data_IF_733095280519
#
_entry.id   IF_733095280519
#
_cell.length_a   1.000
_cell.length_b   1.000
_cell.length_c   1.000
_cell.angle_alpha   90.00
_cell.angle_beta   90.00
_cell.angle_gamma   90.00
#
_symmetry.space_group_name_H-M   'P 1'
#
loop_
_entity.id
_entity.type
_entity.pdbx_description
1 polymer ?
#
# COMPACT_ATOMS: atom_id res chain seq x y z
N UNK A 1 1.86 4.31 -20.31
CA UNK A 1 1.57 6.13 -19.69
C UNK A 1 0.21 6.54 -19.81
N UNK A 2 -0.65 6.90 -18.72
CA UNK A 2 -1.69 7.22 -18.92
C UNK A 2 -1.63 8.59 -18.35
N UNK A 3 -2.43 9.81 -18.66
CA UNK A 3 -1.91 11.15 -18.47
C UNK A 3 -3.54 10.89 -18.41
N UNK A 4 -4.22 12.23 -16.76
CA UNK A 4 -5.44 12.21 -16.70
C UNK A 4 -5.68 13.52 -15.57
N UNK A 5 -6.59 13.92 -15.09
CA UNK A 5 -6.55 14.89 -13.64
C UNK A 5 -7.54 14.31 -12.89
N UNK A 6 -8.01 12.96 -12.95
CA UNK A 6 -7.89 11.91 -11.77
C UNK A 6 -7.56 10.88 -12.03
N UNK A 7 -7.21 9.82 -10.97
CA UNK A 7 -6.81 8.85 -10.98
C UNK A 7 -7.87 7.48 -11.30
N UNK A 8 -7.80 6.64 -12.65
CA UNK A 8 -8.71 6.01 -13.49
C UNK A 8 -9.02 5.14 -12.44
N UNK A 9 -10.64 4.86 -11.97
CA UNK A 9 -11.64 3.99 -11.72
C UNK A 9 -11.43 2.66 -11.84
N UNK A 10 -10.23 2.17 -10.99
CA UNK A 10 -9.55 1.01 -11.15
C UNK A 10 -10.18 -0.04 -10.51
N UNK A 11 -10.09 -1.20 -10.22
CA UNK A 11 -9.79 -2.35 -8.99
C UNK A 11 -8.78 -2.02 -8.42
N UNK A 12 -8.71 -2.16 -6.90
CA UNK A 12 -8.26 -1.81 -5.92
C UNK A 12 -7.17 -2.46 -5.77
N UNK A 13 -7.08 -3.84 -6.02
CA UNK A 13 -6.10 -4.72 -6.62
C UNK A 13 -5.07 -4.71 -7.90
N UNK A 14 -5.07 -3.55 -8.61
CA UNK A 14 -4.61 -2.69 -9.71
C UNK A 14 -4.12 -1.72 -9.54
N UNK A 15 -4.42 -0.79 -8.29
CA UNK A 15 -3.33 0.55 -7.92
C UNK A 15 -2.07 -0.07 -7.29
N UNK A 16 -1.44 -0.77 -6.62
CA UNK A 16 -0.49 -1.23 -6.68
C UNK A 16 0.68 -1.54 -8.07
N UNK A 17 0.15 -2.10 -8.48
CA UNK A 17 0.32 -1.97 -10.31
C UNK A 17 0.59 -0.54 -11.10
N UNK A 18 0.23 0.27 -10.72
CA UNK A 18 0.73 1.91 -11.24
C UNK A 18 2.04 2.35 -10.46
N UNK A 19 2.86 3.29 -11.08
CA UNK A 19 2.98 4.42 -10.59
C UNK A 19 2.29 5.58 -10.93
N UNK A 20 1.99 6.16 -9.51
CA UNK A 20 1.46 7.48 -10.03
C UNK A 20 2.20 8.74 -9.81
N UNK A 21 2.36 9.59 -10.58
CA UNK A 21 3.20 10.74 -10.40
C UNK A 21 1.96 11.81 -10.45
N UNK A 22 1.96 12.22 -9.27
CA UNK A 22 1.06 13.45 -9.09
C UNK A 22 1.65 15.10 -9.35
N UNK A 23 1.11 15.82 -9.78
CA UNK A 23 1.83 17.21 -10.82
C UNK A 23 0.77 18.54 -9.69
N UNK A 24 1.42 18.82 -8.46
CA UNK A 24 0.92 19.54 -7.37
C UNK A 24 1.21 20.89 -7.98
N UNK A 25 2.56 21.21 -9.04
CA UNK A 25 2.62 22.36 -9.03
C UNK A 25 2.05 22.92 -10.76
N UNK A 26 2.41 23.71 -10.95
CA UNK A 26 2.12 24.31 -12.29
C UNK A 26 3.14 24.20 -13.08
N UNK A 27 3.13 23.16 -14.54
CA UNK A 27 4.19 22.73 -15.28
C UNK A 27 4.52 24.58 -15.74
N UNK A 28 6.44 24.27 -15.97
CA UNK A 28 7.04 25.21 -16.56
C UNK A 28 6.89 25.12 -17.90
N UNK A 29 5.51 25.84 -18.23
CA UNK A 29 5.67 26.27 -20.33
C UNK A 29 6.78 26.37 -20.78
N UNK A 30 7.47 27.26 -20.16
CA UNK A 30 9.14 27.42 -21.15
C UNK A 30 9.66 26.30 -21.37
N UNK A 31 9.91 25.28 -19.71
CA UNK A 31 11.05 24.33 -20.10
C UNK A 31 10.19 23.32 -20.67
N UNK A 32 8.90 23.42 -20.72
CA UNK A 32 7.88 22.34 -21.59
C UNK A 32 7.92 22.52 -23.12
N UNK A 33 8.28 24.11 -23.48
CA UNK A 33 8.23 24.33 -24.79
C UNK A 33 9.89 24.06 -25.35
N UNK A 34 10.61 24.22 -24.32
CA UNK A 34 11.96 24.33 -24.87
C UNK A 34 12.55 22.02 -24.91
N UNK A 35 12.10 21.75 -24.11
CA UNK A 35 11.84 20.01 -24.05
C UNK A 35 11.00 19.89 -25.76
N UNK A 36 9.80 20.22 -25.54
CA UNK A 36 9.55 19.89 -27.50
C UNK A 36 10.72 20.24 -28.31
N UNK A 37 10.94 21.45 -28.40
CA UNK A 37 11.78 21.50 -29.33
C UNK A 37 12.69 20.94 -29.62
N UNK A 38 13.80 20.40 -28.36
CA UNK A 38 14.75 19.06 -28.23
C UNK A 38 14.26 18.05 -28.30
N UNK A 39 12.85 17.51 -28.95
CA UNK A 39 12.46 16.18 -29.44
C UNK A 39 13.43 15.33 -29.86
N UNK A 40 14.20 16.08 -30.87
CA UNK A 40 15.03 15.05 -31.77
C UNK A 40 16.59 14.65 -31.31
N UNK A 41 16.78 15.43 -30.37
CA UNK A 41 17.68 15.00 -29.36
C UNK A 41 17.20 13.96 -28.29
N UNK A 42 16.67 14.19 -27.89
CA UNK A 42 16.11 13.20 -26.58
C UNK A 42 15.70 11.95 -27.69
N UNK A 43 15.01 11.86 -28.59
CA UNK A 43 14.96 10.45 -29.56
C UNK A 43 16.08 9.79 -29.87
N UNK A 44 17.07 10.51 -30.26
CA UNK A 44 18.87 10.04 -31.05
C UNK A 44 19.31 9.80 -28.95
N UNK A 45 19.34 10.01 -28.39
CA UNK A 45 19.59 9.89 -27.22
C UNK A 45 19.06 8.53 -26.49
N UNK A 46 18.09 8.10 -26.10
CA UNK A 46 16.58 7.50 -26.19
C UNK A 46 16.70 5.72 -26.72
N UNK A 47 17.17 6.49 -28.31
CA UNK A 47 17.76 4.89 -29.00
C UNK A 47 19.06 4.59 -29.04
N UNK A 48 20.14 5.67 -28.65
CA UNK A 48 21.14 5.27 -28.46
C UNK A 48 21.23 4.54 -26.86
N UNK A 49 20.41 4.63 -25.63
CA UNK A 49 20.37 3.70 -24.50
C UNK A 49 20.02 2.69 -24.71
N UNK A 50 18.94 2.79 -25.52
CA UNK A 50 18.15 1.54 -25.57
C UNK A 50 19.20 0.41 -26.88
N UNK A 51 20.23 0.84 -27.64
CA UNK A 51 21.26 0.24 -28.14
C UNK A 51 22.26 -0.20 -27.16
N UNK A 52 22.57 0.31 -26.22
CA UNK A 52 23.47 0.03 -24.95
C UNK A 52 22.51 -0.91 -24.67
N UNK A 53 20.83 -1.17 -23.79
CA UNK A 53 20.92 -2.07 -23.28
C UNK A 53 20.53 -3.45 -23.84
N UNK A 54 20.79 -3.68 -25.64
CA UNK A 54 20.76 -4.53 -26.12
C UNK A 54 22.27 -5.47 -25.96
N UNK A 55 22.99 -5.02 -25.42
CA UNK A 55 23.85 -5.94 -24.62
C UNK A 55 23.42 -6.96 -23.50
N UNK A 56 23.84 -8.33 -23.62
CA UNK A 56 23.43 -9.19 -23.03
C UNK A 56 23.83 -9.39 -21.80
N UNK A 57 25.36 -8.92 -21.41
CA UNK A 57 25.51 -8.68 -19.96
C UNK A 57 24.82 -7.51 -19.57
N UNK A 58 23.83 -6.93 -20.19
CA UNK A 58 23.08 -5.36 -19.61
C UNK A 58 22.27 -6.23 -18.96
N UNK A 59 21.34 -6.82 -19.35
CA UNK A 59 20.21 -7.86 -18.96
C UNK A 59 20.73 -8.65 -17.31
N UNK A 60 21.36 -9.07 -17.67
CA UNK A 60 22.18 -9.87 -16.58
C UNK A 60 23.17 -8.73 -15.54
N UNK A 61 23.54 -7.90 -15.65
CA UNK A 61 23.80 -6.89 -14.42
C UNK A 61 22.36 -6.35 -13.86
N UNK A 62 21.46 -5.76 -14.74
CA UNK A 62 20.05 -5.23 -14.42
C UNK A 62 19.41 -6.28 -13.54
N UNK A 63 19.60 -7.22 -13.80
CA UNK A 63 18.64 -8.71 -12.86
C UNK A 63 19.47 -8.47 -11.47
N UNK A 64 21.46 -8.53 -11.58
CA UNK A 64 22.00 -8.45 -10.69
C UNK A 64 21.28 -7.35 -9.49
N UNK A 65 21.85 -6.01 -10.26
CA UNK A 65 21.10 -4.94 -9.79
C UNK A 65 20.17 -4.84 -8.44
N UNK A 66 18.87 -5.36 -9.24
CA UNK A 66 17.82 -5.21 -8.90
C UNK A 66 17.68 -6.29 -7.87
N UNK A 67 18.15 -7.44 -7.69
CA UNK A 67 18.57 -8.08 -6.61
C UNK A 67 18.93 -7.52 -5.10
N UNK A 68 20.18 -6.82 -5.84
CA UNK A 68 20.91 -6.26 -4.77
C UNK A 68 20.16 -4.72 -3.79
N UNK A 69 19.30 -4.09 -4.88
CA UNK A 69 18.33 -2.99 -4.15
C UNK A 69 17.00 -4.07 -3.15
N UNK A 70 16.59 -5.00 -4.01
CA UNK A 70 15.96 -5.64 -2.81
C UNK A 70 15.81 -6.32 -1.57
N UNK A 71 17.28 -6.44 -1.60
CA UNK A 71 17.60 -7.24 -0.35
C UNK A 71 18.43 -6.14 0.47
N UNK A 72 18.71 -5.13 0.23
CA UNK A 72 19.08 -3.97 0.85
C UNK A 72 17.56 -3.33 1.29
N UNK A 73 16.50 -3.01 0.50
CA UNK A 73 15.27 -2.59 1.01
C UNK A 73 14.58 -3.52 1.68
N UNK A 74 14.46 -4.79 1.76
CA UNK A 74 13.50 -5.76 1.97
C UNK A 74 14.31 -6.09 3.83
N UNK A 75 16.07 -5.42 3.60
CA UNK A 75 16.35 -5.67 5.55
C UNK A 75 15.68 -4.16 6.52
N UNK A 76 15.65 -2.69 5.41
CA UNK A 76 15.46 -1.71 6.24
C UNK A 76 14.27 -1.32 6.36
N UNK A 77 13.51 -1.29 4.75
CA UNK A 77 12.48 -0.93 4.80
C UNK A 77 11.26 -1.34 4.74
N UNK A 78 11.51 -2.49 4.33
CA UNK A 78 10.05 -3.61 3.77
C UNK A 78 9.51 -3.70 4.49
N UNK A 79 9.55 -3.59 6.03
CA UNK A 79 8.04 -4.27 7.10
C UNK A 79 6.55 -3.10 6.98
N UNK A 80 6.83 -2.28 6.17
CA UNK A 80 6.11 -0.87 5.91
C UNK A 80 5.22 -0.90 4.65
N UNK A 81 6.24 -1.80 3.57
CA UNK A 81 5.61 -1.19 1.84
C UNK A 81 4.71 -2.78 1.45
N UNK A 82 3.77 -2.57 0.83
CA UNK A 82 3.16 -3.62 -0.21
C UNK A 82 4.11 -4.46 -0.96
N UNK A 83 4.62 -5.48 -1.34
CA UNK A 83 5.63 -6.28 -1.93
C UNK A 83 5.64 -5.97 -3.47
N UNK A 84 4.58 -5.44 -4.10
CA UNK A 84 4.70 -4.92 -5.79
C UNK A 84 5.19 -3.00 -5.99
N UNK A 85 5.22 -2.65 -4.30
CA UNK A 85 5.69 -1.11 -4.24
C UNK A 85 7.19 -1.55 -3.81
N UNK A 86 7.99 -2.22 -3.43
CA UNK A 86 9.25 -2.45 -3.33
C UNK A 86 9.47 -3.02 -4.30
N UNK A 87 9.05 -4.10 -5.28
CA UNK A 87 9.25 -4.15 -6.63
C UNK A 87 9.34 -3.28 -7.62
N UNK A 88 8.74 -1.74 -7.67
CA UNK A 88 8.61 -1.43 -8.52
C UNK A 88 9.70 -0.39 -7.86
N UNK A 89 10.24 0.08 -6.75
CA UNK A 89 11.08 1.00 -5.87
C UNK A 89 12.71 0.25 -6.56
N UNK A 90 12.76 -1.17 -6.16
CA UNK A 90 14.09 -1.60 -6.74
C UNK A 90 14.26 -1.93 -8.57
N UNK A 91 13.31 -2.15 -9.22
CA UNK A 91 13.14 -1.48 -10.83
C UNK A 91 13.78 -0.36 -11.19
N UNK A 92 13.65 0.97 -10.03
CA UNK A 92 13.45 2.14 -10.76
C UNK A 92 15.02 2.85 -10.63
N UNK A 93 15.41 2.18 -9.16
CA UNK A 93 16.88 1.63 -8.33
C UNK A 93 17.82 1.56 -9.83
N UNK A 94 17.08 0.35 -10.15
CA UNK A 94 18.25 -0.65 -11.07
C UNK A 94 18.22 0.01 -12.44
N UNK A 95 17.29 0.36 -12.57
CA UNK A 95 17.67 1.22 -14.42
C UNK A 95 18.27 2.60 -13.85
N UNK A 96 18.23 3.13 -12.77
CA UNK A 96 19.15 4.20 -12.52
C UNK A 96 20.36 4.08 -12.75
N UNK A 97 20.53 2.91 -11.57
CA UNK A 97 22.09 2.67 -11.39
C UNK A 97 23.22 2.13 -13.29
N UNK A 98 22.05 1.30 -13.71
CA UNK A 98 22.29 1.26 -15.28
C UNK A 98 22.09 2.39 -16.40
N UNK A 99 21.82 3.52 -16.07
CA UNK A 99 21.69 4.77 -16.86
C UNK A 99 22.90 4.97 -16.24
N UNK A 100 23.29 5.45 -14.92
CA UNK A 100 24.38 6.25 -14.23
C UNK A 100 25.71 5.78 -14.99
N UNK A 101 25.78 4.11 -15.07
CA UNK A 101 26.91 3.58 -15.62
C UNK A 101 26.93 4.09 -17.56
N UNK A 102 26.14 3.80 -17.87
CA UNK A 102 25.46 4.33 -19.55
C UNK A 102 26.19 5.65 -20.00
N UNK A 103 26.35 6.68 -18.73
CA UNK A 103 26.43 8.19 -19.11
C UNK A 103 27.82 8.31 -18.71
N UNK A 104 28.19 7.34 -17.50
CA UNK A 104 29.46 7.87 -17.24
C UNK A 104 30.32 7.02 -18.29
N UNK A 105 30.11 5.28 -19.28
CA UNK A 105 30.75 5.05 -20.40
C UNK A 105 30.66 6.07 -21.34
N UNK A 106 29.68 6.70 -22.10
CA UNK A 106 29.57 7.84 -22.72
C UNK A 106 30.34 9.27 -22.53
N UNK A 107 30.47 9.31 -21.05
CA UNK A 107 31.18 10.58 -20.73
C UNK A 107 29.87 12.08 -20.86
N UNK A 108 28.80 11.55 -20.38
CA UNK A 108 27.85 12.02 -20.51
C UNK A 108 27.72 12.82 -19.01
N UNK A 109 27.85 14.20 -18.68
CA UNK A 109 27.19 14.82 -17.51
C UNK A 109 25.99 15.09 -17.37
N UNK A 110 25.81 14.66 -16.16
CA UNK A 110 24.15 15.44 -15.61
C UNK A 110 24.21 16.23 -14.36
N UNK A 111 24.10 17.02 -14.43
CA UNK A 111 23.51 18.26 -12.61
C UNK A 111 22.04 17.34 -12.22
N UNK A 112 22.57 17.24 -11.30
CA UNK A 112 21.10 17.01 -10.39
C UNK A 112 20.41 15.41 -10.69
N UNK A 113 21.07 14.67 -10.62
CA UNK A 113 20.55 13.48 -10.88
C UNK A 113 20.83 12.42 -9.48
N UNK A 114 21.77 12.75 -8.75
CA UNK A 114 21.61 12.67 -7.34
C UNK A 114 21.07 12.36 -6.01
N UNK A 115 19.94 13.11 -6.41
CA UNK A 115 18.59 12.97 -5.68
C UNK A 115 17.81 12.02 -6.37
N UNK A 116 17.39 11.23 -7.09
CA UNK A 116 16.56 10.65 -8.03
C UNK A 116 16.58 9.29 -7.20
N UNK A 117 17.33 8.40 -6.57
CA UNK A 117 17.46 7.07 -5.44
C UNK A 117 16.48 7.72 -3.88
N UNK A 118 16.96 8.91 -3.59
CA UNK A 118 15.90 9.49 -2.50
C UNK A 118 14.33 9.71 -2.88
N UNK A 119 14.21 10.22 -3.70
CA UNK A 119 12.90 11.08 -4.37
C UNK A 119 12.59 9.96 -4.87
N UNK A 120 12.48 8.79 -5.26
CA UNK A 120 11.81 7.40 -6.08
C UNK A 120 11.08 6.68 -4.38
N UNK A 121 12.15 6.71 -3.21
CA UNK A 121 12.24 5.88 -2.56
C UNK A 121 10.61 6.66 -1.92
N UNK A 122 11.22 8.07 -1.53
CA UNK A 122 10.44 8.61 -0.77
C UNK A 122 8.87 8.22 -1.59
N UNK A 123 8.43 9.01 -2.43
CA UNK A 123 7.11 8.91 -3.51
C UNK A 123 6.97 7.12 -3.45
N UNK A 124 7.68 6.03 -3.27
CA UNK A 124 7.14 4.89 -3.23
C UNK A 124 6.73 4.45 -1.87
N UNK A 125 7.17 5.33 -0.60
CA UNK A 125 6.64 4.79 0.31
C UNK A 125 5.40 5.77 0.46
N UNK A 126 4.92 7.09 0.35
CA UNK A 126 3.90 7.69 0.35
C UNK A 126 2.80 7.09 -0.54
N UNK A 127 2.89 6.39 -1.76
CA UNK A 127 1.63 5.79 -2.73
C UNK A 127 1.93 4.19 -1.67
N UNK A 128 2.76 3.95 -1.16
CA UNK A 128 2.62 1.90 -0.36
C UNK A 128 1.18 2.25 0.57
N UNK A 129 1.66 3.97 1.50
CA UNK A 129 1.29 4.25 2.54
C UNK A 129 -0.54 4.83 2.21
N UNK A 130 -0.66 4.86 1.27
CA UNK A 130 -1.76 5.77 0.90
C UNK A 130 -2.96 4.22 0.18
N UNK A 131 -1.80 3.58 -0.50
CA UNK A 131 -2.81 2.05 -0.45
C UNK A 131 -3.33 1.40 0.80
N UNK A 132 -2.45 1.60 1.82
CA UNK A 132 -2.43 0.56 2.75
C UNK A 132 -3.49 1.48 3.52
N UNK A 133 -3.47 2.56 3.79
CA UNK A 133 -4.82 3.57 4.15
C UNK A 133 -5.64 3.22 3.41
N UNK A 134 -5.92 3.42 2.21
CA UNK A 134 -6.99 3.11 1.69
C UNK A 134 -7.65 1.61 1.63
N UNK A 135 -7.13 0.56 2.09
CA UNK A 135 -6.51 -1.16 2.25
C UNK A 135 -8.57 -0.90 3.42
N UNK A 136 -9.24 -2.21 2.85
CA UNK A 136 -10.75 -2.04 3.34
C UNK A 136 -10.65 -2.99 5.14
N UNK A 137 -9.06 -3.54 5.03
CA UNK A 137 -8.89 -4.18 6.67
C UNK A 137 -8.72 -3.23 7.33
N UNK A 138 -7.39 -2.32 7.03
CA UNK A 138 -7.09 -1.67 7.97
C UNK A 138 -8.26 0.01 7.74
N UNK A 139 -8.96 0.12 7.14
CA UNK A 139 -10.32 0.65 7.41
C UNK A 139 -10.97 0.49 8.50
N UNK A 140 -11.35 -0.70 7.99
CA UNK A 140 -12.12 -1.38 9.14
C UNK A 140 -11.68 -1.62 10.33
N UNK A 141 -10.43 -2.09 11.03
CA UNK A 141 -9.59 -1.75 12.19
C UNK A 141 -9.54 -0.34 12.69
N UNK A 142 -9.27 0.40 11.49
CA UNK A 142 -9.15 2.01 12.34
C UNK A 142 -10.42 2.55 12.57
N UNK A 143 -11.62 2.27 11.75
CA UNK A 143 -13.03 2.55 12.32
C UNK A 143 -13.49 1.98 13.75
N UNK A 144 -13.22 0.91 13.26
CA UNK A 144 -13.78 0.04 14.96
C UNK A 144 -12.67 0.22 16.08
N UNK A 145 -11.70 0.86 16.04
CA UNK A 145 -10.91 2.01 16.96
C UNK A 145 -11.50 3.02 17.31
N UNK A 146 -11.66 3.77 16.52
CA UNK A 146 -12.50 4.91 16.52
C UNK A 146 -13.78 5.16 17.10
N UNK A 147 -14.33 4.21 16.87
CA UNK A 147 -15.83 3.63 17.09
C UNK A 147 -15.82 3.23 19.04
N UNK A 148 -14.57 2.21 18.86
CA UNK A 148 -14.29 1.99 20.46
C UNK A 148 -13.75 3.11 21.00
N UNK A 149 -13.08 3.96 20.84
CA UNK A 149 -12.57 5.29 20.97
C UNK A 149 -14.02 6.47 22.03
N UNK A 150 -14.83 6.40 21.02
CA UNK A 150 -15.82 7.24 21.30
C UNK A 150 -16.91 7.11 22.00
N UNK A 151 -16.36 5.06 23.08
CA UNK A 151 -17.76 4.99 23.14
C UNK A 151 -18.97 4.44 22.35
N UNK A 152 -18.79 4.06 20.97
CA UNK A 152 -19.84 4.13 20.33
C UNK A 152 -20.37 2.40 19.98
N UNK A 153 -19.31 2.03 20.59
CA UNK A 153 -19.19 0.16 20.74
C UNK A 153 -19.21 -0.58 22.58
N UNK A 154 -19.93 -1.04 22.57
CA UNK A 154 -20.26 -1.33 24.10
C UNK A 154 -19.06 -3.36 24.17
N UNK A 155 -17.79 -2.68 24.66
CA UNK A 155 -17.06 -3.54 25.08
C UNK A 155 -16.84 -3.77 26.96
N UNK A 156 -16.90 -5.36 26.58
CA UNK A 156 -16.88 -6.03 27.97
C UNK A 156 -15.81 -7.03 27.85
N UNK A 157 -14.80 -7.38 29.02
CA UNK A 157 -13.74 -8.12 29.03
C UNK A 157 -14.42 -9.85 29.24
N UNK A 158 -14.08 -10.44 28.97
CA UNK A 158 -14.87 -12.03 29.11
C UNK A 158 -14.94 -12.61 30.60
N UNK A 159 -13.83 -12.09 31.08
CA UNK A 159 -14.11 -12.38 32.93
C UNK A 159 -14.93 -11.59 33.61
N UNK A 160 -15.87 -10.96 32.98
CA UNK A 160 -17.24 -9.79 34.00
C UNK A 160 -18.05 -10.83 32.83
N UNK A 161 -18.69 -11.53 32.31
CA UNK A 161 -19.56 -11.87 31.71
C UNK A 161 -20.27 -12.04 33.13
N UNK A 162 -21.50 -12.05 32.71
CA UNK A 162 -22.66 -12.58 33.63
C UNK A 162 -24.15 -12.86 33.02
N UNK A 163 -25.15 -13.81 33.43
CA UNK A 163 -26.35 -13.78 32.95
C UNK A 163 -26.91 -12.69 32.78
N UNK A 164 -26.85 -11.73 33.19
CA UNK A 164 -27.17 -10.36 33.12
C UNK A 164 -26.79 -9.23 32.18
N UNK A 165 -25.45 -9.65 31.40
CA UNK A 165 -24.62 -8.78 30.42
C UNK A 165 -25.28 -8.37 29.50
N UNK A 166 -25.77 -6.72 29.49
CA UNK A 166 -26.24 -6.43 28.25
C UNK A 166 -25.63 -7.09 26.81
N UNK A 167 -26.52 -6.54 25.38
CA UNK A 167 -26.01 -6.93 24.49
C UNK A 167 -24.41 -6.35 24.17
N UNK A 168 -23.56 -6.75 23.75
CA UNK A 168 -22.47 -6.20 23.50
C UNK A 168 -21.70 -6.71 22.16
N UNK A 169 -21.27 -5.21 21.71
CA UNK A 169 -20.33 -5.16 19.82
C UNK A 169 -19.62 -6.11 20.29
N UNK A 170 -18.70 -5.96 21.03
CA UNK A 170 -16.84 -6.22 21.50
C UNK A 170 -17.01 -7.12 22.38
N UNK A 171 -16.50 -8.67 23.11
CA UNK A 171 -15.64 -8.95 23.99
C UNK A 171 -13.88 -9.15 23.98
N UNK A 172 -13.33 -9.23 24.76
CA UNK A 172 -12.24 -9.21 24.77
C UNK A 172 -11.61 -9.86 25.72
N UNK A 173 -10.58 -10.36 25.20
CA UNK A 173 -9.64 -11.18 26.81
C UNK A 173 -7.95 -10.53 26.03
N UNK A 174 -6.98 -11.40 27.11
CA UNK A 174 -5.97 -10.85 26.84
C UNK A 174 -5.30 -11.43 25.34
N UNK A 175 -5.94 -12.28 24.77
CA UNK A 175 -5.18 -12.98 23.43
C UNK A 175 -6.07 -13.01 22.60
N UNK A 176 -7.32 -12.47 22.84
CA UNK A 176 -8.75 -12.14 21.44
C UNK A 176 -9.65 -11.55 21.73
N UNK A 177 -10.23 -10.92 20.58
CA UNK A 177 -11.07 -10.00 20.19
C UNK A 177 -12.08 -10.65 19.48
N UNK A 178 -13.67 -10.82 20.02
CA UNK A 178 -14.46 -11.22 19.24
C UNK A 178 -15.48 -10.11 19.19
N UNK A 179 -16.12 -10.05 17.67
CA UNK A 179 -16.93 -8.68 17.45
C UNK A 179 -18.43 -9.02 17.01
N UNK A 180 -19.37 -8.84 17.50
CA UNK A 180 -20.71 -9.31 16.93
C UNK A 180 -20.79 -8.69 15.51
N UNK A 181 -20.75 -9.70 14.87
CA UNK A 181 -20.82 -9.33 13.39
C UNK A 181 -21.23 -8.78 12.48
N UNK A 182 -22.32 -8.39 13.17
CA UNK A 182 -23.79 -8.18 12.27
C UNK A 182 -23.77 -6.39 12.37
N UNK A 183 -23.74 -6.01 13.90
CA UNK A 183 -23.96 -4.56 14.65
C UNK A 183 -22.70 -3.82 14.28
N UNK A 184 -22.02 -4.45 14.06
CA UNK A 184 -20.52 -3.70 14.14
C UNK A 184 -20.11 -3.63 13.10
N UNK A 185 -20.21 -4.66 12.21
CA UNK A 185 -20.20 -3.96 10.97
C UNK A 185 -21.01 -2.60 9.86
N UNK A 186 -22.60 -2.75 10.70
CA UNK A 186 -23.35 -1.61 10.29
C UNK A 186 -22.90 -0.86 10.71
N UNK A 187 -21.77 -0.48 11.78
CA UNK A 187 -21.95 0.90 12.38
C UNK A 187 -20.74 1.11 11.76
N UNK A 188 -19.67 0.38 11.41
CA UNK A 188 -18.58 0.69 10.61
C UNK A 188 -18.78 0.89 9.41
N UNK A 189 -19.71 0.56 8.63
CA UNK A 189 -20.47 1.21 7.39
C UNK A 189 -21.35 2.12 7.75
N UNK A 190 -22.09 2.51 8.87
CA UNK A 190 -22.16 3.58 8.61
C UNK A 190 -21.70 5.21 9.84
N UNK A 191 -20.27 4.44 9.70
CA UNK A 191 -19.19 5.92 10.11
C UNK A 191 -18.31 6.02 8.85
N UNK A 192 -18.09 4.84 8.32
CA UNK A 192 -17.45 5.33 6.80
C UNK A 192 -17.98 5.80 5.96
N UNK A 193 -19.39 5.72 5.76
CA UNK A 193 -20.35 7.15 5.29
C UNK A 193 -20.46 8.53 5.41
N UNK A 194 -20.84 8.56 6.67
CA UNK A 194 -20.58 9.63 7.86
C UNK A 194 -19.27 10.49 7.33
N UNK A 195 -18.09 9.97 7.57
CA UNK A 195 -16.87 10.11 7.06
C UNK A 195 -16.50 10.88 5.56
N UNK A 196 -17.44 10.33 4.84
CA UNK A 196 -16.95 9.93 3.19
C UNK A 196 -16.15 8.84 2.89
N UNK A 197 -15.83 7.71 3.62
CA UNK A 197 -14.94 6.99 3.36
C UNK A 197 -15.19 6.34 2.33
N UNK A 198 -14.84 5.50 1.29
CA UNK A 198 -15.66 4.40 0.50
C UNK A 198 -15.06 2.95 1.50
N UNK A 199 -16.23 2.14 1.80
CA UNK A 199 -16.02 0.91 2.33
C UNK A 199 -17.16 -0.26 1.75
N UNK A 200 -16.68 -0.78 0.48
CA UNK A 200 -17.43 -0.78 -0.44
C UNK A 200 -17.33 -2.48 -0.21
N UNK A 201 -17.23 -3.30 0.71
CA UNK A 201 -17.50 -4.91 0.86
C UNK A 201 -18.57 -4.86 1.98
N UNK A 202 -19.19 -6.20 0.95
CA UNK A 202 -20.27 -6.59 1.77
C UNK A 202 -19.40 -7.33 2.99
N UNK A 203 -20.26 -7.57 4.28
CA UNK A 203 -19.91 -8.17 5.40
C UNK A 203 -19.13 -9.87 5.21
N UNK A 204 -19.85 -10.24 4.16
CA UNK A 204 -18.93 -11.87 4.14
C UNK A 204 -17.57 -11.80 3.12
N UNK A 205 -17.69 -10.55 2.46
CA UNK A 205 -16.43 -10.32 1.41
C UNK A 205 -15.75 -10.09 2.66
N UNK A 206 -15.76 -9.02 3.67
CA UNK A 206 -14.69 -8.45 4.25
C UNK A 206 -14.18 -9.73 5.33
N UNK A 207 -15.04 -10.93 5.47
CA UNK A 207 -14.60 -11.85 6.79
C UNK A 207 -13.90 -13.29 5.61
N UNK A 208 -14.16 -13.30 4.46
CA UNK A 208 -13.56 -13.83 3.18
C UNK A 208 -12.01 -13.23 3.55
N UNK A 209 -11.87 -11.85 3.26
CA UNK A 209 -10.83 -11.33 3.30
C UNK A 209 -9.93 -11.75 4.65
N UNK A 210 -10.45 -11.36 5.89
CA UNK A 210 -9.94 -11.65 7.12
C UNK A 210 -9.10 -12.88 7.46
N UNK A 211 -10.10 -13.92 7.08
CA UNK A 211 -9.88 -14.99 6.90
C UNK A 211 -8.64 -15.59 5.88
N UNK A 212 -8.64 -14.83 5.07
CA UNK A 212 -7.38 -15.35 3.70
C UNK A 212 -6.13 -14.75 4.45
N UNK A 213 -6.19 -13.34 5.20
CA UNK A 213 -5.14 -12.67 5.68
C UNK A 213 -4.89 -13.36 7.38
N UNK A 214 -5.41 -14.98 7.80
CA UNK A 214 -5.05 -15.43 8.94
C UNK A 214 -5.49 -14.28 9.88
N UNK A 215 -6.28 -13.52 10.21
CA UNK A 215 -6.66 -12.74 11.19
C UNK A 215 -7.88 -13.02 12.06
N UNK A 216 -8.90 -14.03 10.96
CA UNK A 216 -10.15 -14.53 11.67
C UNK A 216 -9.17 -16.11 12.13
N UNK A 217 -9.43 -16.38 13.47
CA UNK A 217 -9.22 -17.18 13.91
C UNK A 217 -10.41 -17.98 13.97
N UNK A 218 -11.27 -19.64 13.12
CA UNK A 218 -12.00 -20.35 13.40
C UNK A 218 -12.29 -20.47 14.70
N UNK A 219 -13.37 -20.50 15.43
CA UNK A 219 -13.64 -21.07 16.93
C UNK A 219 -12.22 -21.70 17.86
N UNK A 220 -11.72 -20.98 18.84
CA UNK A 220 -11.07 -22.02 19.66
C UNK A 220 -11.83 -22.56 20.57
N UNK A 221 -12.02 -23.77 20.67
CA UNK A 221 -12.54 -25.20 21.69
C UNK A 221 -12.48 -24.23 23.34
N UNK A 222 -12.51 -22.51 23.22
CA UNK A 222 -12.84 -22.02 24.72
C UNK A 222 -14.75 -22.05 25.15
N UNK A 223 -14.94 -22.27 26.07
CA UNK A 223 -16.18 -22.14 26.83
C UNK A 223 -16.78 -21.19 25.83
N UNK A 224 -17.49 -21.66 24.93
CA UNK A 224 -18.45 -20.42 23.70
C UNK A 224 -18.77 -19.21 24.42
N UNK A 225 -18.24 -18.18 23.23
CA UNK A 225 -18.77 -17.18 23.58
C UNK A 225 -20.19 -17.29 22.66
N UNK A 226 -20.99 -16.89 23.15
CA UNK A 226 -22.42 -16.39 22.06
C UNK A 226 -22.38 -17.03 21.05
N UNK A 227 -23.32 -17.43 20.16
CA UNK A 227 -22.89 -17.94 18.53
C UNK A 227 -22.94 -16.85 17.52
N UNK A 228 -22.62 -15.48 17.74
CA UNK A 228 -22.91 -14.88 17.12
C UNK A 228 -21.39 -13.79 16.85
N UNK A 229 -20.63 -14.07 18.09
CA UNK A 229 -19.40 -13.34 18.19
C UNK A 229 -17.81 -14.63 17.15
N UNK A 230 -17.09 -13.11 16.05
CA UNK A 230 -16.12 -14.19 15.71
C UNK A 230 -15.04 -13.61 15.99
N UNK A 231 -13.83 -14.19 15.92
CA UNK A 231 -12.77 -14.66 17.03
C UNK A 231 -11.67 -13.82 16.42
N UNK A 232 -11.06 -12.35 16.37
CA UNK A 232 -9.75 -11.61 15.44
C UNK A 232 -8.80 -11.65 16.20
N UNK A 233 -7.80 -12.80 15.94
CA UNK A 233 -6.56 -12.23 16.66
C UNK A 233 -5.54 -10.80 16.85
N UNK A 234 -5.78 -10.20 18.43
CA UNK A 234 -5.06 -9.24 18.51
C UNK A 234 -3.73 -8.77 17.62
N UNK A 235 -3.72 -7.81 16.36
CA UNK A 235 -2.54 -7.46 16.13
C UNK A 235 -1.61 -6.66 17.38
N UNK A 236 -0.74 -7.38 17.40
CA UNK A 236 0.81 -7.00 18.10
C UNK A 236 1.33 -6.12 16.94
N UNK A 237 0.97 -4.71 17.72
CA UNK A 237 1.94 -3.62 17.40
C UNK A 237 3.47 -3.32 16.94
#
# INVERSE_FOLDING_TARGET
VVTGEQIPKVRFSSIPRMFIIDFQEAVNLQALTELQASQAEFRGALADFIQYTLDIDFCIKLRQTFLDHRDSIMHHEAPKWHARYTSMCCWFLAIYDMFCEYCTAKNIFFANISDFPSNIRHYIAEQSKRYLENDSIFIFFKTLESLRIENKLHTINTSKITNDTPKTDILYSDDYVWIESVNVFAKIKLACQNEGISFDLSRQELYQKLESEKLLIGQPDVQSPPAFFEAIRKFEQ
#
